data_IF_821209104100
#
_entry.id   IF_821209104100
#
_cell.length_a   1.000
_cell.length_b   1.000
_cell.length_c   1.000
_cell.angle_alpha   90.00
_cell.angle_beta   90.00
_cell.angle_gamma   90.00
#
_symmetry.space_group_name_H-M   'P 1'
#
loop_
_entity.id
_entity.type
_entity.pdbx_description
1 polymer ?
#
# COMPACT_ATOMS: atom_id res chain seq x y z
N UNK A 1 -31.79 39.38 -18.77
CA UNK A 1 -30.80 39.66 -17.33
C UNK A 1 -29.87 40.69 -18.37
N UNK A 2 -29.55 41.23 -17.46
CA UNK A 2 -28.48 42.62 -18.14
C UNK A 2 -27.27 42.12 -17.84
N UNK A 3 -26.61 42.52 -18.71
CA UNK A 3 -24.65 41.41 -18.30
C UNK A 3 -24.36 41.52 -16.87
N UNK A 4 -23.91 43.13 -16.65
CA UNK A 4 -23.95 44.02 -15.84
C UNK A 4 -24.62 42.98 -14.20
N UNK A 5 -25.75 42.67 -14.27
CA UNK A 5 -26.52 42.26 -13.26
C UNK A 5 -26.35 40.76 -12.68
N UNK A 6 -25.51 40.21 -14.03
CA UNK A 6 -25.11 39.05 -13.62
C UNK A 6 -24.10 39.14 -12.79
N UNK A 7 -22.88 39.60 -13.52
CA UNK A 7 -21.54 40.27 -12.89
C UNK A 7 -21.74 40.40 -11.42
N UNK A 8 -22.91 41.22 -11.09
CA UNK A 8 -22.72 41.71 -9.87
C UNK A 8 -23.23 40.93 -8.56
N UNK A 9 -24.35 40.41 -9.06
CA UNK A 9 -25.30 38.70 -8.58
C UNK A 9 -23.97 37.87 -8.36
N UNK A 10 -23.34 37.81 -9.50
CA UNK A 10 -21.90 36.07 -9.02
C UNK A 10 -20.86 36.82 -8.12
N UNK A 11 -20.41 38.47 -8.44
CA UNK A 11 -19.43 38.99 -7.05
C UNK A 11 -20.69 38.25 -5.66
N UNK A 12 -21.58 38.60 -5.72
CA UNK A 12 -22.35 38.63 -4.20
C UNK A 12 -22.72 36.77 -3.82
N UNK A 13 -22.33 36.01 -4.88
CA UNK A 13 -22.65 34.68 -4.72
C UNK A 13 -21.22 34.06 -4.19
N UNK A 14 -20.13 34.39 -4.53
CA UNK A 14 -18.83 34.30 -4.19
C UNK A 14 -18.43 35.11 -3.08
N UNK A 15 -18.64 36.38 -2.63
CA UNK A 15 -18.78 37.14 -1.45
C UNK A 15 -19.78 36.35 -0.10
N UNK A 16 -20.46 35.04 -0.38
CA UNK A 16 -21.44 34.60 0.60
C UNK A 16 -20.35 33.54 1.59
N UNK A 17 -19.63 33.11 0.75
CA UNK A 17 -18.36 31.83 1.17
C UNK A 17 -17.25 32.50 1.24
N UNK A 18 -17.28 33.88 1.29
CA UNK A 18 -15.45 34.74 1.28
C UNK A 18 -14.75 34.65 2.58
N UNK A 19 -15.39 34.28 3.54
CA UNK A 19 -14.19 34.47 4.47
C UNK A 19 -12.88 34.35 4.34
N UNK A 20 -12.75 33.03 3.41
CA UNK A 20 -11.48 32.37 2.70
C UNK A 20 -10.90 32.76 1.67
N UNK A 21 -11.80 33.22 0.39
CA UNK A 21 -10.88 33.59 -0.68
C UNK A 21 -10.76 34.98 -1.03
N UNK A 22 -9.64 34.88 -0.58
CA UNK A 22 -8.83 36.35 -1.38
C UNK A 22 -9.11 37.35 -1.98
N UNK A 23 -9.69 38.28 -1.84
CA UNK A 23 -10.88 38.85 -3.02
C UNK A 23 -10.02 39.50 -4.15
N UNK A 24 -8.74 38.98 -4.08
CA UNK A 24 -7.61 39.52 -5.04
C UNK A 24 -7.09 38.98 -6.42
N UNK A 25 -7.82 37.63 -5.39
CA UNK A 25 -7.21 36.19 -6.80
C UNK A 25 -8.12 36.40 -7.59
N UNK A 26 -9.33 35.99 -7.50
CA UNK A 26 -10.32 36.29 -8.91
C UNK A 26 -10.68 37.40 -9.43
N UNK A 27 -10.62 38.15 -8.83
CA UNK A 27 -10.67 40.06 -9.46
C UNK A 27 -9.36 40.46 -10.53
N UNK A 28 -8.17 39.05 -10.57
CA UNK A 28 -6.83 39.53 -11.87
C UNK A 28 -7.65 38.44 -13.17
N UNK A 29 -8.75 37.76 -12.80
CA UNK A 29 -9.04 37.08 -13.93
C UNK A 29 -10.55 37.74 -14.43
N UNK A 30 -11.55 37.60 -13.70
CA UNK A 30 -12.86 38.63 -13.79
C UNK A 30 -12.84 39.59 -15.15
N UNK A 31 -11.46 40.45 -14.27
CA UNK A 31 -11.58 42.15 -14.45
C UNK A 31 -10.93 42.16 -16.03
N UNK A 32 -10.34 40.65 -16.51
CA UNK A 32 -9.72 40.95 -18.28
C UNK A 32 -10.54 40.28 -19.01
N UNK A 33 -11.79 39.72 -18.65
CA UNK A 33 -12.88 39.29 -19.70
C UNK A 33 -13.83 40.95 -19.87
N UNK A 34 -14.30 41.25 -20.74
CA UNK A 34 -15.49 42.03 -20.73
C UNK A 34 -16.59 41.74 -20.27
N UNK A 35 -17.54 42.57 -19.40
CA UNK A 35 -18.10 41.97 -18.63
C UNK A 35 -19.42 41.47 -20.01
N UNK A 36 -19.51 42.12 -21.22
CA UNK A 36 -20.64 41.34 -21.81
C UNK A 36 -20.07 39.97 -22.56
N UNK A 37 -18.74 39.61 -22.48
CA UNK A 37 -18.20 38.03 -23.04
C UNK A 37 -18.03 37.34 -21.85
N UNK A 38 -18.02 37.76 -21.02
CA UNK A 38 -17.46 36.78 -19.80
C UNK A 38 -18.39 35.84 -19.12
N UNK A 39 -20.30 36.05 -19.31
CA UNK A 39 -21.26 34.99 -19.45
C UNK A 39 -21.32 34.40 -20.04
N UNK A 40 -21.06 34.50 -21.50
CA UNK A 40 -20.44 33.48 -22.78
C UNK A 40 -19.90 32.71 -22.62
N UNK A 41 -18.42 32.86 -22.04
CA UNK A 41 -17.40 32.15 -21.61
C UNK A 41 -17.64 30.95 -20.37
N UNK A 42 -18.33 31.70 -19.55
CA UNK A 42 -18.96 30.57 -18.61
C UNK A 42 -19.70 29.39 -18.81
N UNK A 43 -20.66 29.73 -19.60
CA UNK A 43 -21.59 29.20 -20.45
C UNK A 43 -20.94 28.19 -21.29
N UNK A 44 -20.18 28.60 -22.41
CA UNK A 44 -19.45 27.70 -23.19
C UNK A 44 -18.87 26.90 -22.38
N UNK A 45 -18.06 26.98 -21.10
CA UNK A 45 -17.18 26.18 -20.25
C UNK A 45 -17.93 25.60 -19.53
N UNK A 46 -19.07 25.77 -19.12
CA UNK A 46 -20.32 24.99 -18.28
C UNK A 46 -20.43 23.76 -19.42
N UNK A 47 -21.14 24.00 -20.91
CA UNK A 47 -21.13 23.23 -21.64
C UNK A 47 -20.46 22.18 -22.03
N UNK A 48 -18.94 22.36 -21.76
CA UNK A 48 -18.12 21.65 -22.32
C UNK A 48 -17.72 20.21 -20.94
N UNK A 49 -18.21 20.86 -19.83
CA UNK A 49 -18.12 20.46 -18.44
C UNK A 49 -19.14 19.54 -18.24
N UNK A 50 -20.66 19.47 -19.10
CA UNK A 50 -21.99 19.05 -19.17
C UNK A 50 -21.05 17.76 -20.23
N UNK A 51 -21.14 18.17 -21.43
CA UNK A 51 -20.51 17.70 -22.03
C UNK A 51 -20.10 16.08 -21.76
N UNK A 52 -18.29 16.28 -21.43
CA UNK A 52 -17.85 15.73 -20.69
C UNK A 52 -18.27 14.75 -19.64
N UNK A 53 -19.31 14.91 -18.75
CA UNK A 53 -19.73 14.45 -17.68
C UNK A 53 -20.94 12.83 -18.11
N UNK A 54 -21.90 13.67 -19.29
CA UNK A 54 -22.68 12.79 -20.25
C UNK A 54 -21.49 11.75 -20.95
N UNK A 55 -20.29 12.08 -21.40
CA UNK A 55 -19.92 10.88 -22.18
C UNK A 55 -19.15 10.05 -20.95
N UNK A 56 -18.64 10.41 -20.21
CA UNK A 56 -18.46 9.81 -19.42
C UNK A 56 -19.75 8.45 -18.46
N UNK A 57 -20.36 9.29 -18.09
CA UNK A 57 -21.89 8.49 -17.84
C UNK A 57 -22.07 7.37 -18.87
N UNK A 58 -22.17 7.45 -19.79
CA UNK A 58 -22.65 7.24 -21.20
C UNK A 58 -21.60 5.78 -21.28
N UNK A 59 -20.45 5.75 -21.41
CA UNK A 59 -19.27 5.07 -21.32
C UNK A 59 -18.95 3.69 -20.59
N UNK A 60 -19.40 4.97 -19.05
CA UNK A 60 -19.68 3.61 -17.63
C UNK A 60 -21.37 2.98 -17.96
N UNK A 61 -22.19 3.43 -18.08
CA UNK A 61 -23.28 2.20 -18.43
C UNK A 61 -23.06 1.11 -19.54
N UNK A 62 -22.29 1.53 -20.49
CA UNK A 62 -21.86 0.49 -21.63
C UNK A 62 -21.00 -0.29 -21.51
N UNK A 63 -19.42 0.05 -20.86
CA UNK A 63 -18.19 -0.95 -20.61
C UNK A 63 -18.21 -0.59 -19.09
N UNK A 64 -19.11 -0.45 -18.21
CA UNK A 64 -18.67 -0.34 -16.44
C UNK A 64 -17.18 0.69 -16.80
N UNK A 65 -16.80 -0.07 -15.21
CA UNK A 65 -15.25 -0.19 -14.98
C UNK A 65 -14.04 0.72 -16.24
N UNK A 66 -13.92 -0.24 -17.44
CA UNK A 66 -13.36 -0.49 -18.34
C UNK A 66 -13.51 0.79 -19.34
N UNK A 67 -15.02 1.46 -19.48
CA UNK A 67 -14.98 2.12 -20.12
C UNK A 67 -14.63 3.62 -19.66
N UNK A 68 -14.19 3.75 -19.01
CA UNK A 68 -13.65 5.00 -18.21
C UNK A 68 -11.97 4.83 -17.86
N UNK A 69 -11.69 5.03 -18.73
CA UNK A 69 -9.45 4.69 -18.79
C UNK A 69 -8.91 5.92 -18.17
N UNK A 70 -7.70 5.73 -17.71
CA UNK A 70 -6.74 6.74 -17.23
C UNK A 70 -6.99 8.10 -18.01
N UNK A 71 -6.77 8.61 -19.06
CA UNK A 71 -6.74 9.32 -20.38
C UNK A 71 -7.97 10.47 -20.77
N UNK A 72 -9.26 9.39 -20.11
CA UNK A 72 -10.61 10.12 -20.33
C UNK A 72 -10.64 10.58 -18.63
N UNK A 73 -10.59 9.86 -18.17
CA UNK A 73 -10.11 10.45 -15.96
C UNK A 73 -9.14 11.73 -16.09
N UNK A 74 -8.21 11.69 -16.28
CA UNK A 74 -7.32 12.86 -16.54
C UNK A 74 -7.89 14.02 -16.97
N UNK A 75 -7.97 13.77 -18.03
CA UNK A 75 -9.25 14.67 -19.17
C UNK A 75 -9.64 15.52 -17.97
N UNK A 76 -11.23 14.62 -17.21
CA UNK A 76 -12.25 15.52 -16.72
C UNK A 76 -11.78 16.10 -15.70
N UNK A 77 -10.58 15.65 -14.90
CA UNK A 77 -9.95 16.20 -13.96
C UNK A 77 -8.99 17.64 -14.19
N UNK A 78 -8.34 17.32 -15.28
CA UNK A 78 -7.64 18.52 -15.91
C UNK A 78 -9.31 19.85 -15.60
N UNK A 79 -10.18 19.45 -16.76
CA UNK A 79 -11.75 20.02 -16.98
C UNK A 79 -12.23 20.90 -15.32
N UNK A 80 -12.23 20.05 -14.74
CA UNK A 80 -12.91 19.99 -12.62
C UNK A 80 -11.76 21.10 -12.49
N UNK A 81 -10.49 20.90 -12.91
CA UNK A 81 -9.43 21.63 -11.74
C UNK A 81 -9.64 23.25 -12.75
N UNK A 82 -9.49 23.23 -13.96
CA UNK A 82 -9.64 25.07 -14.68
C UNK A 82 -11.31 25.26 -14.54
N UNK A 83 -11.91 24.67 -14.24
CA UNK A 83 -13.28 25.28 -13.71
C UNK A 83 -12.87 25.73 -12.62
N UNK A 84 -12.57 24.59 -11.95
CA UNK A 84 -12.33 25.58 -10.12
C UNK A 84 -11.87 27.00 -10.40
N UNK A 85 -10.37 26.82 -10.95
CA UNK A 85 -9.16 27.42 -11.36
C UNK A 85 -10.17 29.10 -11.84
N UNK A 86 -11.25 28.70 -12.50
CA UNK A 86 -11.92 30.14 -13.19
C UNK A 86 -13.09 30.66 -12.41
N UNK A 87 -13.28 29.98 -11.36
CA UNK A 87 -14.56 30.38 -10.24
C UNK A 87 -13.84 30.87 -9.08
N UNK A 88 -12.22 30.19 -8.96
CA UNK A 88 -12.28 30.85 -7.51
C UNK A 88 -10.71 32.04 -7.52
N UNK A 89 -10.59 31.59 -9.12
CA UNK A 89 -8.63 32.22 -8.95
C UNK A 89 -7.85 31.49 -8.51
N UNK A 90 -7.75 30.84 -7.66
CA UNK A 90 -6.46 29.72 -6.32
C UNK A 90 -5.58 29.49 -7.49
N UNK A 91 -4.91 29.54 -7.38
CA UNK A 91 -3.37 28.92 -7.83
C UNK A 91 -3.33 27.51 -7.53
N UNK A 92 -3.78 27.46 -6.41
CA UNK A 92 -2.95 26.03 -5.50
C UNK A 92 -4.14 25.07 -5.77
N UNK A 93 -5.43 25.15 -6.32
CA UNK A 93 -6.13 24.19 -7.32
C UNK A 93 -5.47 23.19 -8.56
N UNK A 94 -4.33 24.20 -9.25
CA UNK A 94 -4.05 23.57 -10.30
C UNK A 94 -2.33 22.96 -10.10
N UNK A 95 -2.73 21.51 -10.91
CA UNK A 95 -1.53 20.66 -9.74
C UNK A 95 -0.34 21.35 -11.06
N UNK A 96 0.72 22.29 -10.74
CA UNK A 96 1.46 23.09 -11.17
C UNK A 96 2.37 21.86 -12.21
N UNK A 97 3.04 21.13 -11.76
CA UNK A 97 3.37 20.27 -12.83
C UNK A 97 2.92 19.65 -13.53
N UNK A 98 1.77 18.76 -13.60
CA UNK A 98 0.92 18.21 -14.50
C UNK A 98 0.54 19.40 -15.95
N UNK A 99 -0.22 20.95 -15.00
CA UNK A 99 -0.94 21.92 -15.85
C UNK A 99 0.65 22.46 -17.15
N UNK A 100 1.42 22.13 -16.27
CA UNK A 100 3.22 22.83 -17.09
C UNK A 100 3.17 21.83 -18.58
N UNK A 101 3.38 21.06 -18.10
CA UNK A 101 3.35 20.29 -19.39
C UNK A 101 2.04 19.74 -20.47
N UNK A 102 0.65 20.23 -19.92
CA UNK A 102 -0.10 20.08 -20.60
C UNK A 102 -0.35 21.32 -21.59
N UNK A 103 0.72 22.58 -21.19
CA UNK A 103 0.81 23.97 -21.67
C UNK A 103 -0.45 24.63 -21.28
N UNK A 104 -1.00 24.12 -20.03
CA UNK A 104 -2.08 24.97 -19.65
C UNK A 104 -1.50 26.36 -18.71
N UNK A 105 -0.38 26.26 -18.22
CA UNK A 105 -0.15 27.45 -17.18
C UNK A 105 0.77 28.44 -18.25
N UNK A 106 0.87 27.72 -19.35
CA UNK A 106 1.52 28.79 -20.37
C UNK A 106 0.49 29.64 -21.07
N UNK A 107 -0.36 28.93 -21.23
CA UNK A 107 -1.84 29.75 -21.95
C UNK A 107 -2.06 30.63 -20.63
N UNK A 108 -2.21 30.19 -19.60
CA UNK A 108 -3.01 30.81 -18.42
C UNK A 108 -2.01 32.39 -18.21
N UNK A 109 -0.99 32.39 -18.78
CA UNK A 109 -0.18 33.46 -18.00
C UNK A 109 -0.21 34.35 -19.53
N UNK A 110 -0.11 34.16 -20.50
CA UNK A 110 -0.48 35.06 -21.92
C UNK A 110 -2.40 35.04 -21.88
N UNK A 111 -2.81 35.17 -20.87
CA UNK A 111 -4.18 35.10 -20.78
C UNK A 111 -5.39 34.56 -21.99
N UNK A 112 -4.66 33.58 -22.26
CA UNK A 112 -5.01 32.54 -23.34
C UNK A 112 -6.30 31.65 -22.56
N UNK A 113 -6.96 30.91 -23.58
CA UNK A 113 -8.19 29.87 -23.33
C UNK A 113 -7.27 29.04 -22.53
N UNK A 114 -7.28 27.59 -21.60
CA UNK A 114 -7.20 26.78 -21.16
C UNK A 114 -6.86 25.63 -22.02
N UNK A 115 -5.56 24.91 -22.54
CA UNK A 115 -4.76 24.19 -23.14
C UNK A 115 -4.00 23.14 -22.92
N UNK A 116 -4.88 21.65 -23.53
CA UNK A 116 -4.37 20.95 -23.24
C UNK A 116 -4.11 19.93 -24.32
N UNK A 117 -2.43 19.94 -24.39
CA UNK A 117 -1.27 19.33 -25.28
C UNK A 117 -2.26 17.85 -25.43
N UNK A 118 -2.23 17.77 -27.04
CA UNK A 118 -2.87 16.47 -27.43
C UNK A 118 -1.79 15.17 -27.30
N UNK A 119 -0.35 15.99 -27.56
CA UNK A 119 1.00 15.09 -27.45
C UNK A 119 0.64 14.73 -26.23
N UNK A 120 0.28 15.10 -24.98
CA UNK A 120 0.50 14.59 -23.74
C UNK A 120 -0.76 13.86 -23.07
N UNK A 121 -2.06 14.51 -23.38
CA UNK A 121 -3.80 14.12 -23.00
C UNK A 121 -4.08 14.19 -24.12
N UNK A 122 -4.65 13.58 -24.93
CA UNK A 122 -5.72 13.46 -26.06
C UNK A 122 -6.96 12.70 -25.58
N UNK A 123 -7.89 13.37 -25.56
CA UNK A 123 -9.50 13.14 -25.23
C UNK A 123 -9.93 13.25 -26.71
N UNK A 124 -9.75 13.19 -27.30
CA UNK A 124 -10.34 13.64 -28.70
C UNK A 124 -11.61 12.06 -29.18
N UNK A 125 -10.62 11.54 -29.42
CA UNK A 125 -11.47 10.42 -29.81
C UNK A 125 -11.03 8.93 -28.91
N UNK A 126 -11.84 7.99 -29.50
CA UNK A 126 -11.54 6.80 -28.69
C UNK A 126 -11.67 6.46 -27.14
N UNK A 127 -10.51 5.64 -26.51
CA UNK A 127 -10.29 5.80 -25.33
C UNK A 127 -9.40 6.54 -24.70
N UNK A 128 -9.41 7.59 -25.43
CA UNK A 128 -8.22 9.00 -25.41
C UNK A 128 -6.58 8.28 -25.12
N UNK A 129 -5.39 8.95 -25.22
CA UNK A 129 -4.32 8.77 -24.83
C UNK A 129 -3.58 9.71 -23.71
N UNK A 130 -2.41 8.66 -23.04
CA UNK A 130 -2.30 9.94 -22.25
C UNK A 130 -0.50 9.25 -22.38
N UNK A 131 0.51 9.98 -22.79
CA UNK A 131 1.77 9.74 -22.61
C UNK A 131 2.48 9.44 -21.27
N UNK A 132 2.94 8.77 -20.43
CA UNK A 132 3.33 8.02 -19.49
C UNK A 132 4.64 8.30 -19.90
N UNK A 133 5.13 7.98 -20.96
CA UNK A 133 6.79 8.24 -20.65
C UNK A 133 7.35 9.46 -20.18
N UNK A 134 6.20 10.67 -20.43
CA UNK A 134 6.58 12.07 -20.35
C UNK A 134 6.09 12.44 -19.00
N UNK A 135 4.73 12.17 -18.67
CA UNK A 135 4.19 12.43 -17.46
C UNK A 135 4.92 12.47 -16.28
N UNK A 136 4.46 13.68 -15.08
CA UNK A 136 5.15 13.25 -13.89
C UNK A 136 5.02 11.85 -12.73
N UNK A 137 5.68 11.98 -12.08
CA UNK A 137 6.18 10.58 -11.40
C UNK A 137 6.56 10.63 -9.72
N UNK A 138 6.18 10.23 -9.17
CA UNK A 138 6.13 10.25 -7.51
C UNK A 138 7.75 9.40 -7.59
N UNK A 139 7.95 9.61 -6.32
CA UNK A 139 9.50 8.70 -5.94
C UNK A 139 9.56 7.77 -6.05
N UNK A 140 8.56 6.84 -5.94
CA UNK A 140 8.13 5.47 -6.23
C UNK A 140 7.75 4.76 -8.07
N UNK A 141 8.04 5.90 -9.21
CA UNK A 141 7.96 5.68 -10.35
C UNK A 141 6.69 5.85 -10.69
N UNK A 142 5.72 5.65 -9.90
CA UNK A 142 3.71 5.64 -10.42
C UNK A 142 3.65 7.43 -10.69
N UNK A 143 2.66 7.59 -11.72
CA UNK A 143 2.19 8.97 -12.07
C UNK A 143 1.90 9.49 -11.43
N UNK A 144 1.72 10.98 -11.65
CA UNK A 144 1.27 11.71 -10.76
C UNK A 144 -0.41 12.05 -11.62
N UNK A 145 -1.63 11.26 -11.17
CA UNK A 145 -2.90 11.25 -11.32
C UNK A 145 -4.00 12.59 -11.14
N UNK A 146 -4.50 13.28 -11.47
CA UNK A 146 -5.02 14.28 -11.27
C UNK A 146 -6.68 13.77 -10.42
N UNK A 147 -7.05 13.17 -11.44
CA UNK A 147 -8.61 12.32 -11.14
C UNK A 147 -7.89 11.41 -9.56
N UNK A 148 -7.46 10.93 -8.91
CA UNK A 148 -6.91 10.14 -7.78
C UNK A 148 -6.93 11.35 -6.84
N UNK A 149 -6.14 12.63 -7.02
CA UNK A 149 -6.15 13.15 -6.10
C UNK A 149 -7.62 13.97 -6.13
N UNK A 150 -8.42 14.30 -7.39
CA UNK A 150 -9.98 14.63 -7.29
C UNK A 150 -11.01 13.78 -6.38
N UNK A 151 -10.63 12.11 -6.35
CA UNK A 151 -11.23 11.72 -5.64
C UNK A 151 -11.13 10.97 -4.32
N UNK A 152 -9.88 11.75 -4.21
CA UNK A 152 -9.69 11.49 -2.82
C UNK A 152 -10.22 12.48 -2.02
N UNK A 153 -10.41 13.66 -2.67
CA UNK A 153 -11.07 15.15 -2.02
C UNK A 153 -12.60 15.16 -1.81
N UNK A 154 -13.05 14.45 -2.80
CA UNK A 154 -14.36 14.14 -2.75
C UNK A 154 -15.59 13.08 -1.99
N UNK A 155 -14.16 11.67 -2.18
CA UNK A 155 -15.38 11.03 -1.60
C UNK A 155 -14.34 10.46 -0.20
N UNK A 156 -12.80 9.62 -0.48
CA UNK A 156 -12.18 9.51 0.48
C UNK A 156 -10.94 8.64 -0.11
N UNK A 157 -9.44 8.61 0.76
CA UNK A 157 -8.92 7.95 0.47
C UNK A 157 -8.91 6.62 0.39
N UNK A 158 -10.29 5.82 0.17
CA UNK A 158 -10.04 4.39 0.27
C UNK A 158 -10.39 4.09 -1.25
N UNK A 159 -11.41 5.46 -2.02
CA UNK A 159 -11.77 5.01 -3.49
C UNK A 159 -10.72 5.56 -3.95
N UNK A 160 -10.18 6.89 -3.52
CA UNK A 160 -8.89 6.91 -4.71
C UNK A 160 -7.77 6.31 -4.19
N UNK A 161 -7.18 5.31 -3.67
CA UNK A 161 -6.22 4.21 -3.65
C UNK A 161 -6.48 3.18 -4.47
N UNK A 162 -8.03 2.61 -4.47
CA UNK A 162 -8.73 1.44 -5.38
C UNK A 162 -8.73 1.80 -6.73
N UNK A 163 -9.12 3.52 -6.92
CA UNK A 163 -8.97 3.68 -8.68
C UNK A 163 -7.43 3.66 -9.39
N UNK A 164 -6.62 4.22 -7.94
CA UNK A 164 -5.20 4.13 -8.47
C UNK A 164 -4.74 3.09 -8.80
N UNK A 165 -4.86 1.88 -7.49
CA UNK A 165 -4.25 0.42 -7.72
C UNK A 165 -5.27 -0.76 -9.04
N UNK A 166 -6.47 -0.17 -9.48
CA UNK A 166 -6.76 -0.43 -10.49
C UNK A 166 -6.52 -0.29 -11.72
N UNK A 167 -5.98 1.30 -12.14
CA UNK A 167 -4.98 1.68 -12.74
C UNK A 167 -3.96 1.53 -13.30
N UNK A 168 -3.14 1.17 -12.38
CA UNK A 168 -1.66 0.64 -11.73
C UNK A 168 -1.79 -0.73 -12.78
N UNK A 169 -2.58 -1.45 -12.17
CA UNK A 169 -2.59 -3.29 -12.82
C UNK A 169 -3.03 -3.06 -13.82
N UNK A 170 -4.03 -2.45 -14.52
CA UNK A 170 -4.75 -2.66 -15.83
C UNK A 170 -4.14 -2.03 -17.02
N UNK A 171 -4.21 -0.66 -16.58
CA UNK A 171 -3.68 0.18 -17.63
C UNK A 171 -2.27 0.60 -17.98
N UNK A 172 -1.52 1.43 -16.88
CA UNK A 172 -0.33 1.12 -16.48
C UNK A 172 1.34 0.55 -16.83
N UNK A 173 0.87 -0.74 -17.18
CA UNK A 173 1.61 -2.09 -16.74
C UNK A 173 1.98 -2.23 -15.30
N UNK A 174 1.56 -2.06 -14.43
CA UNK A 174 1.78 -1.90 -12.94
C UNK A 174 2.50 -3.75 -12.86
N UNK A 175 3.61 -3.37 -12.41
CA UNK A 175 4.97 -4.54 -12.09
C UNK A 175 3.89 -5.86 -12.45
N UNK A 176 4.09 -5.96 -13.69
CA UNK A 176 3.97 -7.39 -14.32
C UNK A 176 4.40 -8.39 -13.39
N UNK A 177 3.18 -9.30 -12.80
CA UNK A 177 3.90 -10.11 -11.92
C UNK A 177 4.31 -11.47 -12.90
N UNK A 178 5.22 -11.15 -13.33
CA UNK A 178 5.86 -12.16 -14.51
C UNK A 178 6.41 -13.18 -13.85
N UNK A 179 6.84 -13.54 -12.39
CA UNK A 179 7.18 -14.89 -12.00
C UNK A 179 7.41 -15.17 -10.03
N UNK A 180 7.63 -15.75 -9.97
CA UNK A 180 7.61 -15.74 -8.34
C UNK A 180 8.32 -14.79 -7.52
N UNK A 181 9.61 -14.23 -7.97
CA UNK A 181 10.36 -13.33 -7.68
C UNK A 181 9.80 -11.94 -7.52
N UNK A 182 9.09 -11.73 -8.51
CA UNK A 182 8.58 -10.05 -8.57
C UNK A 182 6.99 -10.76 -7.94
N UNK A 183 6.76 -11.74 -7.51
CA UNK A 183 5.37 -11.33 -6.78
C UNK A 183 5.58 -11.07 -5.56
N UNK A 184 6.96 -12.11 -4.83
CA UNK A 184 7.31 -12.36 -3.63
C UNK A 184 7.91 -10.26 -2.97
N UNK A 185 8.43 -9.84 -3.86
CA UNK A 185 8.91 -8.10 -3.63
C UNK A 185 7.92 -7.36 -3.54
N UNK A 186 6.85 -8.09 -4.62
CA UNK A 186 5.41 -6.87 -4.64
C UNK A 186 4.50 -7.17 -2.97
N UNK A 187 4.88 -8.57 -2.89
CA UNK A 187 3.90 -8.74 -1.64
C UNK A 187 4.67 -7.67 -0.44
N UNK A 188 5.91 -8.27 -0.14
CA UNK A 188 6.62 -7.70 0.31
C UNK A 188 6.35 -6.46 0.68
N UNK A 189 6.50 -4.97 -0.49
CA UNK A 189 6.29 -3.95 0.01
C UNK A 189 4.87 -3.92 0.15
N UNK A 190 3.65 -4.24 0.04
CA UNK A 190 2.21 -4.51 0.34
C UNK A 190 2.21 -4.55 1.69
N UNK A 191 2.90 -5.71 2.31
CA UNK A 191 2.79 -5.61 3.81
C UNK A 191 3.30 -4.46 4.66
N UNK A 192 4.13 -4.47 4.19
CA UNK A 192 5.54 -3.45 4.37
C UNK A 192 5.25 -1.92 4.71
N UNK A 193 4.58 -1.50 3.24
CA UNK A 193 4.29 -0.10 3.09
C UNK A 193 2.73 0.20 3.85
N UNK A 194 2.38 -0.22 3.63
CA UNK A 194 0.55 -0.38 3.48
C UNK A 194 -0.16 -1.30 4.82
N UNK A 195 -0.08 -2.71 4.52
CA UNK A 195 -0.90 -3.12 5.43
C UNK A 195 -0.61 -2.44 7.20
N UNK A 196 0.95 -2.61 6.97
CA UNK A 196 2.01 -2.66 9.23
C UNK A 196 1.21 -0.99 9.32
N UNK A 197 1.50 -0.02 8.14
CA UNK A 197 0.81 1.32 8.80
C UNK A 197 -0.21 1.57 9.28
N UNK A 198 -0.85 0.94 8.44
CA UNK A 198 -2.43 0.82 8.39
C UNK A 198 -3.47 -0.08 9.55
N UNK A 199 -2.77 -1.05 9.86
CA UNK A 199 -3.38 -1.61 11.12
C UNK A 199 -2.45 -0.96 12.57
N UNK A 200 -1.49 -0.72 12.30
CA UNK A 200 -0.61 0.57 13.85
C UNK A 200 -1.69 1.17 13.86
N UNK A 201 -2.14 2.10 12.84
CA UNK A 201 -2.76 3.21 12.80
C UNK A 201 -4.36 2.44 13.72
N UNK A 202 -5.28 1.77 12.93
CA UNK A 202 -6.05 0.65 13.37
C UNK A 202 -6.47 0.26 14.95
N UNK A 203 -5.26 -0.11 15.30
CA UNK A 203 -4.91 -0.38 17.10
C UNK A 203 -5.03 0.94 17.68
N UNK A 204 -4.13 1.73 17.22
CA UNK A 204 -3.47 2.83 18.06
C UNK A 204 -5.11 3.67 18.13
N UNK A 205 -5.80 4.23 17.35
CA UNK A 205 -6.80 4.76 17.40
C UNK A 205 -7.89 4.01 18.48
N UNK A 206 -8.24 2.32 17.97
CA UNK A 206 -9.07 1.98 19.55
C UNK A 206 -8.54 1.53 20.67
N UNK A 207 -7.10 1.66 21.09
CA UNK A 207 -6.58 1.94 22.33
C UNK A 207 -7.09 2.97 22.74
N UNK A 208 -6.54 4.32 21.99
CA UNK A 208 -6.77 5.80 22.47
C UNK A 208 -8.18 5.83 22.41
N UNK A 209 -9.01 5.62 22.18
CA UNK A 209 -10.67 5.69 21.96
C UNK A 209 -10.86 4.49 23.65
N UNK A 210 -10.24 3.63 23.68
CA UNK A 210 -10.61 2.70 25.10
C UNK A 210 -10.26 3.48 26.51
N UNK A 211 -8.34 3.64 26.76
CA UNK A 211 -7.93 4.90 27.60
C UNK A 211 -8.61 6.16 27.81
N UNK A 212 -9.50 7.07 26.67
CA UNK A 212 -10.59 7.83 26.63
C UNK A 212 -11.94 7.55 27.35
N UNK A 213 -12.45 6.11 27.32
CA UNK A 213 -13.37 5.72 27.75
C UNK A 213 -13.16 5.90 29.03
N UNK A 214 -11.65 5.05 30.20
CA UNK A 214 -11.78 4.84 31.26
C UNK A 214 -11.47 6.15 31.95
N UNK A 215 -10.74 7.06 31.36
CA UNK A 215 -10.55 8.63 32.21
C UNK A 215 -12.55 8.89 32.05
N UNK A 216 -13.31 8.79 31.17
CA UNK A 216 -14.63 9.23 31.50
C UNK A 216 -15.47 8.29 32.33
N UNK A 217 -15.52 7.49 32.64
CA UNK A 217 -16.21 6.09 33.52
C UNK A 217 -15.50 6.37 34.88
N UNK A 218 -14.76 6.70 35.04
CA UNK A 218 -14.05 7.02 36.78
C UNK A 218 -14.96 7.50 37.40
N UNK A 219 -16.19 8.44 36.99
CA UNK A 219 -17.30 8.79 37.73
C UNK A 219 -18.31 8.18 38.10
N UNK A 220 -18.60 6.64 37.83
CA UNK A 220 -20.11 5.95 38.31
C UNK A 220 -19.36 4.84 38.14
N UNK A 221 -19.22 4.86 39.61
CA UNK A 221 -19.44 3.24 40.50
C UNK A 221 -19.00 3.46 41.75
N UNK A 222 -19.93 3.55 42.77
CA UNK A 222 -20.00 4.15 43.80
C UNK A 222 -18.92 3.12 45.18
N UNK A 223 -18.75 4.19 45.85
CA UNK A 223 -18.45 4.25 47.68
C UNK A 223 -17.39 3.22 47.88
N UNK A 224 -15.90 3.34 48.60
CA UNK A 224 -14.83 2.85 48.85
C UNK A 224 -13.89 3.94 48.68
N UNK A 225 -13.29 4.24 50.09
CA UNK A 225 -11.89 5.18 50.63
C UNK A 225 -10.95 5.18 50.18
N UNK A 226 -10.18 6.35 50.34
CA UNK A 226 -8.62 6.66 50.08
C UNK A 226 -8.28 5.88 48.75
N UNK A 227 -7.99 6.93 48.02
CA UNK A 227 -6.46 7.55 47.09
C UNK A 227 -6.17 6.33 45.99
N UNK A 228 -6.80 6.64 44.93
CA UNK A 228 -6.36 6.12 43.60
C UNK A 228 -6.67 7.02 42.37
N UNK A 229 -7.31 8.46 42.50
CA UNK A 229 -7.33 8.95 41.25
C UNK A 229 -5.83 9.36 40.83
N UNK A 230 -4.53 9.89 41.27
CA UNK A 230 -3.01 9.83 40.43
C UNK A 230 -2.87 8.81 39.95
N UNK A 231 -2.93 7.05 40.09
CA UNK A 231 -2.33 6.64 40.09
C UNK A 231 -3.28 6.08 38.56
N UNK A 232 -4.54 6.51 38.42
CA UNK A 232 -5.37 6.39 37.18
C UNK A 232 -4.52 7.06 36.13
N UNK A 233 -4.14 8.30 36.22
CA UNK A 233 -3.61 9.30 35.14
C UNK A 233 -2.45 8.77 34.67
N UNK A 234 -1.11 8.18 36.09
CA UNK A 234 0.28 8.04 35.50
C UNK A 234 0.22 6.60 34.47
N UNK A 235 -1.08 5.85 34.79
CA UNK A 235 -1.04 4.52 34.72
C UNK A 235 -1.34 4.61 32.94
N UNK A 236 -2.47 5.72 32.71
CA UNK A 236 -2.62 5.77 31.43
C UNK A 236 -2.01 7.06 30.77
N UNK A 237 -1.05 7.53 31.26
CA UNK A 237 0.31 8.30 30.44
C UNK A 237 1.22 7.39 30.21
N UNK A 238 1.31 6.42 31.03
CA UNK A 238 2.32 5.30 30.89
C UNK A 238 2.10 4.27 29.89
N UNK A 239 0.78 3.85 29.55
CA UNK A 239 -0.05 3.40 28.14
C UNK A 239 0.62 3.93 26.58
N UNK A 240 0.08 5.29 27.02
CA UNK A 240 0.24 5.82 25.74
C UNK A 240 1.55 6.23 25.27
N UNK A 241 2.50 6.52 26.37
CA UNK A 241 4.02 6.40 26.03
C UNK A 241 4.27 5.05 25.15
N UNK A 242 3.76 3.99 25.66
CA UNK A 242 4.04 2.21 25.01
C UNK A 242 3.73 2.43 24.34
N UNK A 243 2.45 3.08 23.51
CA UNK A 243 1.33 2.84 22.41
C UNK A 243 2.36 3.32 21.37
N UNK A 244 3.03 4.91 21.58
CA UNK A 244 3.34 5.97 21.46
C UNK A 244 5.01 5.39 20.76
N UNK A 245 5.81 4.32 21.74
CA UNK A 245 6.88 3.47 21.11
C UNK A 245 6.35 2.57 20.31
N UNK A 246 5.41 1.38 20.81
CA UNK A 246 5.38 0.77 19.55
C UNK A 246 4.99 0.77 17.88
N UNK A 247 3.99 2.28 17.69
CA UNK A 247 4.09 2.88 16.92
C UNK A 247 5.19 3.46 15.67
N UNK A 248 6.08 3.27 16.49
CA UNK A 248 7.13 3.84 15.83
C UNK A 248 8.86 2.81 15.98
N UNK A 249 8.39 1.20 16.14
CA UNK A 249 9.27 0.70 16.87
C UNK A 249 9.53 -0.50 15.00
N UNK A 250 10.32 -0.81 15.04
CA UNK A 250 10.67 -1.88 14.19
C UNK A 250 10.14 -3.45 14.58
N UNK A 251 9.16 -3.90 13.79
CA UNK A 251 8.90 -4.85 13.31
C UNK A 251 7.35 -5.01 14.63
N UNK A 252 6.73 -3.99 14.43
CA UNK A 252 5.82 -3.42 15.37
C UNK A 252 4.84 -5.16 15.42
N UNK A 253 4.68 -6.03 14.84
CA UNK A 253 3.80 -7.19 15.05
C UNK A 253 4.61 -7.99 15.36
N UNK A 254 6.01 -8.08 16.03
CA UNK A 254 7.17 -9.45 16.90
C UNK A 254 6.16 -9.74 17.92
N UNK A 255 5.85 -10.73 18.50
CA UNK A 255 5.55 -11.22 19.84
C UNK A 255 6.07 -10.84 20.89
N UNK A 256 7.40 -10.23 20.99
CA UNK A 256 7.97 -10.04 21.90
C UNK A 256 7.60 -8.03 22.11
N UNK A 257 7.47 -7.78 20.64
CA UNK A 257 6.52 -5.97 20.74
C UNK A 257 5.09 -6.16 21.44
N UNK A 258 4.31 -7.51 21.09
CA UNK A 258 3.31 -7.79 21.77
C UNK A 258 2.98 -7.70 22.98
N UNK A 259 4.01 -8.23 23.71
CA UNK A 259 3.99 -9.05 24.87
C UNK A 259 4.40 -7.44 25.84
N UNK A 260 4.84 -6.25 25.37
CA UNK A 260 5.58 -5.40 25.94
C UNK A 260 4.30 -4.25 25.92
N UNK A 261 3.57 -4.54 24.53
CA UNK A 261 2.14 -3.57 24.83
C UNK A 261 1.19 -4.00 25.32
N UNK A 262 0.96 -5.19 25.28
CA UNK A 262 -0.28 -5.94 26.08
C UNK A 262 -0.56 -5.81 27.60
N UNK A 263 0.93 -5.60 27.95
CA UNK A 263 0.88 -5.49 29.74
C UNK A 263 1.01 -4.27 29.87
N UNK A 264 1.08 -3.13 29.37
CA UNK A 264 0.96 -1.98 29.33
C UNK A 264 -0.26 -0.93 28.81
N UNK A 265 -0.76 -2.01 28.09
CA UNK A 265 -1.85 -0.97 27.14
C UNK A 265 -3.30 -1.93 27.54
N UNK A 266 -3.35 -3.07 27.16
CA UNK A 266 -4.58 -4.18 27.83
C UNK A 266 -5.33 -4.07 28.93
N UNK A 267 -4.50 -3.55 30.04
CA UNK A 267 -5.37 -3.34 31.23
C UNK A 267 -6.24 -2.25 31.61
N UNK A 268 -6.67 -1.48 30.42
CA UNK A 268 -7.85 -0.36 30.49
C UNK A 268 -8.77 -1.03 29.54
N UNK A 269 -8.67 -2.01 28.86
CA UNK A 269 -10.35 -2.47 28.89
C UNK A 269 -11.55 -3.35 29.64
N UNK A 270 -11.85 -1.94 29.72
CA UNK A 270 -13.10 -2.18 30.89
C UNK A 270 -14.07 -3.45 30.62
N UNK A 271 -13.88 -4.32 29.99
CA UNK A 271 -14.72 -5.69 29.46
C UNK A 271 -14.46 -6.88 29.84
N UNK A 272 -14.75 -7.60 31.01
CA UNK A 272 -13.67 -8.83 31.63
C UNK A 272 -13.06 -9.25 31.34
N UNK A 273 -11.66 -9.37 31.76
CA UNK A 273 -10.68 -10.02 31.30
C UNK A 273 -10.61 -11.63 31.09
N UNK A 274 -11.90 -12.24 31.06
CA UNK A 274 -12.13 -13.76 30.20
C UNK A 274 -11.86 -13.92 28.98
N UNK A 275 -11.50 -12.37 27.60
CA UNK A 275 -11.89 -12.74 26.37
C UNK A 275 -10.70 -11.86 25.65
N UNK A 276 -9.76 -11.65 26.13
CA UNK A 276 -8.42 -11.50 25.50
C UNK A 276 -7.99 -13.18 24.83
N UNK A 277 -8.50 -13.37 23.67
CA UNK A 277 -8.84 -14.47 23.22
C UNK A 277 -7.53 -14.56 22.12
N UNK A 278 -5.74 -14.97 22.63
CA UNK A 278 -5.16 -15.57 21.72
C UNK A 278 -5.67 -16.59 20.74
N UNK A 279 -5.82 -16.31 19.44
CA UNK A 279 -5.78 -17.53 18.48
C UNK A 279 -5.08 -18.16 17.54
N UNK A 280 -4.29 -19.41 18.21
CA UNK A 280 -2.85 -20.22 17.05
C UNK A 280 -3.56 -20.09 15.92
N UNK A 281 -2.57 -20.12 14.99
CA UNK A 281 -3.08 -19.97 13.56
C UNK A 281 -1.75 -20.06 12.89
N UNK A 282 -1.87 -21.51 11.59
CA UNK A 282 -0.66 -21.11 10.64
C UNK A 282 -0.12 -19.85 10.17
N UNK A 283 0.88 -19.32 9.33
CA UNK A 283 0.76 -18.20 8.54
C UNK A 283 -0.29 -18.51 7.30
N UNK A 284 0.16 -20.21 7.17
CA UNK A 284 -0.55 -20.38 5.50
C UNK A 284 -1.83 -20.43 5.76
N UNK A 285 -2.64 -20.70 6.94
CA UNK A 285 -4.13 -20.96 7.39
C UNK A 285 -4.73 -19.29 7.14
N UNK A 286 -3.90 -18.71 8.01
CA UNK A 286 -4.40 -17.10 8.34
C UNK A 286 -4.26 -16.40 6.62
N UNK A 287 -2.94 -17.02 5.61
CA UNK A 287 -2.95 -16.52 4.40
C UNK A 287 -4.17 -16.64 3.26
N UNK A 288 -4.54 -18.02 3.71
CA UNK A 288 -6.09 -18.60 2.99
C UNK A 288 -7.22 -17.97 3.61
N UNK A 289 -7.05 -17.41 4.44
CA UNK A 289 -8.73 -16.57 5.34
C UNK A 289 -8.75 -15.39 4.62
N UNK A 290 -7.05 -14.50 4.52
CA UNK A 290 -6.95 -13.58 3.48
C UNK A 290 -6.98 -13.63 2.28
N UNK A 291 -6.44 -14.63 1.69
CA UNK A 291 -7.19 -14.93 0.24
C UNK A 291 -9.01 -15.13 -0.16
N UNK A 292 -9.09 -15.62 0.83
CA UNK A 292 -10.63 -15.64 0.78
C UNK A 292 -11.57 -14.71 0.70
N UNK A 293 -11.08 -13.97 2.04
CA UNK A 293 -12.02 -12.75 1.84
C UNK A 293 -11.64 -11.56 1.08
N UNK A 294 -10.83 -11.63 -0.18
CA UNK A 294 -10.13 -10.99 -0.58
C UNK A 294 -11.08 -11.25 -2.01
N UNK A 295 -10.67 -12.25 -2.37
CA UNK A 295 -11.70 -13.30 -3.53
C UNK A 295 -13.21 -13.46 -3.69
N UNK A 296 -13.36 -13.90 -2.46
CA UNK A 296 -14.53 -14.87 -2.08
C UNK A 296 -15.83 -13.91 -1.37
N UNK A 297 -15.03 -12.38 -0.59
CA UNK A 297 -15.83 -11.69 0.22
C UNK A 297 -17.25 -10.83 -0.45
N UNK A 298 -18.14 -11.17 0.34
CA UNK A 298 -19.34 -11.13 -0.02
C UNK A 298 -20.23 -12.08 -0.45
N UNK A 299 -19.62 -13.44 -1.07
CA UNK A 299 -20.41 -15.04 -1.00
C UNK A 299 -20.94 -15.16 0.83
N UNK A 300 -22.41 -15.56 0.35
CA UNK A 300 -22.89 -16.63 1.30
C UNK A 300 -21.93 -17.43 2.19
N UNK A 301 -21.66 -17.16 3.74
CA UNK A 301 -20.94 -18.03 4.16
C UNK A 301 -18.81 -17.58 4.77
N UNK A 302 -18.99 -16.67 3.50
CA UNK A 302 -17.47 -16.10 3.73
C UNK A 302 -16.96 -15.13 4.32
N UNK A 303 -16.15 -14.85 5.29
CA UNK A 303 -15.92 -13.63 5.89
C UNK A 303 -15.16 -12.13 4.78
N UNK A 304 -15.60 -10.98 4.40
CA UNK A 304 -15.64 -10.17 4.04
C UNK A 304 -13.86 -9.61 3.76
N UNK A 305 -13.89 -8.61 3.48
CA UNK A 305 -12.75 -7.97 3.93
C UNK A 305 -12.57 -6.77 4.80
N UNK A 306 -13.65 -6.61 5.62
CA UNK A 306 -14.09 -6.27 6.96
C UNK A 306 -13.57 -6.94 8.36
N UNK A 307 -13.06 -8.36 7.93
CA UNK A 307 -12.68 -9.18 8.85
C UNK A 307 -11.26 -9.19 8.89
N UNK A 308 -10.63 -8.79 8.11
CA UNK A 308 -9.19 -8.94 7.94
C UNK A 308 -9.03 -7.24 7.39
N UNK A 309 -9.47 -6.06 7.30
CA UNK A 309 -9.01 -4.97 7.24
C UNK A 309 -9.60 -3.62 7.38
N UNK A 310 -9.32 -2.85 8.06
CA UNK A 310 -9.89 -1.76 8.54
C UNK A 310 -11.04 -1.16 7.43
N UNK A 311 -11.93 -0.44 7.83
CA UNK A 311 -12.84 0.28 6.35
C UNK A 311 -12.18 1.15 5.53
N UNK A 312 -11.07 2.01 5.83
CA UNK A 312 -10.43 2.84 4.95
C UNK A 312 -9.12 2.48 4.65
N UNK A 313 -8.92 0.95 4.93
CA UNK A 313 -7.50 0.45 4.17
C UNK A 313 -7.64 0.21 2.66
N UNK A 314 -6.29 0.57 1.95
CA UNK A 314 -6.16 0.56 0.93
C UNK A 314 -5.39 -0.83 0.43
N UNK A 315 -4.18 -1.44 1.14
CA UNK A 315 -3.64 -2.71 0.56
C UNK A 315 -5.10 -3.97 0.22
N UNK A 316 -6.08 -3.68 0.16
CA UNK A 316 -6.79 -4.71 0.17
C UNK A 316 -7.21 -5.05 -1.26
N UNK A 317 -7.73 -3.94 -1.87
CA UNK A 317 -7.82 -3.39 -3.24
C UNK A 317 -6.71 -3.75 -4.21
N UNK A 318 -5.53 -3.06 -3.76
CA UNK A 318 -4.06 -3.11 -4.29
C UNK A 318 -3.64 -4.82 -4.41
N UNK A 319 -3.91 -5.82 -3.47
CA UNK A 319 -3.87 -7.41 -3.35
C UNK A 319 -4.87 -7.92 -4.44
N UNK A 320 -5.70 -7.35 -4.48
CA UNK A 320 -7.13 -8.04 -5.14
C UNK A 320 -6.76 -7.76 -6.18
N UNK A 321 -6.66 -6.55 -6.96
CA UNK A 321 -6.23 -6.18 -8.56
C UNK A 321 -5.28 -6.64 -8.60
N UNK A 322 -3.67 -6.92 -8.26
CA UNK A 322 -3.07 -7.90 -8.21
C UNK A 322 -3.50 -9.37 -9.06
N UNK A 323 -4.02 -9.86 -8.13
CA UNK A 323 -4.60 -11.35 -8.43
C UNK A 323 -5.22 -11.31 -9.27
N UNK A 324 -6.06 -10.40 -9.77
CA UNK A 324 -7.65 -10.50 -10.70
C UNK A 324 -6.41 -10.30 -11.66
N UNK A 325 -5.41 -9.41 -11.89
CA UNK A 325 -4.84 -8.38 -13.09
C UNK A 325 -3.31 -9.91 -13.95
N UNK A 326 -3.22 -10.39 -12.69
CA UNK A 326 -2.05 -11.61 -12.88
C UNK A 326 -2.54 -13.04 -13.76
N UNK A 327 -2.06 -13.35 -15.03
CA UNK A 327 -2.37 -14.20 -15.92
C UNK A 327 -2.23 -15.12 -15.42
N UNK A 328 -3.42 -16.20 -14.86
CA UNK A 328 -3.16 -17.60 -14.11
C UNK A 328 -1.65 -18.81 -14.34
N UNK A 329 -1.65 -18.43 -15.32
CA UNK A 329 -0.38 -19.44 -15.81
C UNK A 329 1.03 -18.87 -14.92
N UNK A 330 1.41 -17.84 -14.33
CA UNK A 330 2.16 -17.07 -13.74
C UNK A 330 1.85 -17.63 -11.93
N UNK A 331 0.65 -17.48 -11.72
CA UNK A 331 0.68 -17.38 -10.17
C UNK A 331 -0.96 -18.52 -10.04
N UNK A 332 -0.50 -19.51 -9.37
CA UNK A 332 -1.34 -20.46 -8.78
C UNK A 332 -2.25 -19.72 -7.68
N UNK A 333 -3.52 -20.08 -7.04
CA UNK A 333 -3.86 -19.79 -6.03
C UNK A 333 -2.55 -20.08 -4.94
N UNK A 334 -2.71 -21.38 -4.84
CA UNK A 334 -1.46 -21.84 -3.76
C UNK A 334 -0.49 -21.00 -3.86
N UNK A 335 0.61 -20.38 -4.78
CA UNK A 335 1.31 -20.12 -5.31
C UNK A 335 0.49 -18.35 -4.24
N UNK A 336 -0.38 -17.67 -4.57
CA UNK A 336 -0.90 -16.48 -3.77
C UNK A 336 -0.94 -16.80 -2.26
N UNK A 337 -1.22 -17.39 -1.97
CA UNK A 337 -1.15 -18.27 -0.37
C UNK A 337 0.17 -17.82 0.23
N UNK A 338 0.97 -18.70 -0.84
CA UNK A 338 2.38 -18.98 -0.17
C UNK A 338 2.94 -17.81 -0.11
N UNK A 339 3.22 -17.21 -1.07
CA UNK A 339 3.66 -16.13 -1.45
C UNK A 339 3.30 -14.71 0.07
N UNK A 340 1.85 -14.82 0.27
CA UNK A 340 1.68 -13.99 1.28
C UNK A 340 1.87 -14.47 2.70
N UNK A 341 1.98 -15.28 2.94
CA UNK A 341 2.51 -16.23 4.20
C UNK A 341 4.48 -16.09 3.74
N UNK A 342 4.83 -15.94 3.11
CA UNK A 342 6.31 -15.48 3.11
C UNK A 342 6.16 -14.06 3.08
N UNK A 343 5.22 -13.34 3.15
CA UNK A 343 5.62 -11.28 3.05
C UNK A 343 5.54 -11.56 3.99
N UNK A 344 4.49 -12.38 5.22
CA UNK A 344 4.08 -11.92 6.18
C UNK A 344 5.46 -12.21 7.45
N UNK A 345 6.42 -13.41 6.80
CA UNK A 345 8.17 -13.77 7.74
C UNK A 345 8.58 -12.23 7.29
N UNK A 346 8.97 -12.28 5.96
CA UNK A 346 10.12 -11.00 5.41
C UNK A 346 9.79 -9.81 6.07
N UNK A 347 8.29 -9.10 6.75
CA UNK A 347 7.76 -8.11 7.22
C UNK A 347 7.90 -8.30 8.81
N UNK A 348 8.49 -9.55 9.20
CA UNK A 348 8.66 -9.48 10.61
C UNK A 348 7.10 -9.56 10.88
N UNK A 349 6.24 -10.12 10.98
CA UNK A 349 4.66 -10.20 11.21
C UNK A 349 4.32 -12.10 11.82
N UNK A 350 4.28 -11.69 13.04
CA UNK A 350 4.37 -12.92 13.78
C UNK A 350 2.79 -12.84 14.77
N UNK A 351 2.31 -11.90 14.83
CA UNK A 351 0.44 -11.76 15.52
C UNK A 351 0.11 -10.71 14.46
N UNK A 352 -1.26 -11.12 14.69
CA UNK A 352 -2.59 -10.21 13.83
C UNK A 352 -4.03 -9.86 14.25
N UNK A 353 -4.19 -8.68 14.65
CA UNK A 353 -5.69 -8.50 15.01
C UNK A 353 -6.69 -9.73 14.66
N UNK A 354 -7.64 -10.24 15.28
CA UNK A 354 -8.04 -11.48 15.31
C UNK A 354 -9.55 -10.52 14.67
N UNK A 355 -10.93 -11.32 14.33
CA UNK A 355 -12.12 -11.01 13.78
C UNK A 355 -13.33 -11.42 15.18
N UNK A 356 -14.13 -10.54 15.19
CA UNK A 356 -15.26 -11.21 15.99
C UNK A 356 -16.33 -10.55 15.50
N UNK A 357 -17.63 -11.39 15.58
CA UNK A 357 -19.09 -10.85 14.16
C UNK A 357 -18.33 -10.75 13.05
N UNK A 358 -17.37 -11.40 12.15
CA UNK A 358 -16.59 -11.41 10.95
C UNK A 358 -16.39 -9.62 10.71
N UNK A 359 -15.76 -9.13 11.94
CA UNK A 359 -15.05 -7.65 12.01
C UNK A 359 -13.69 -7.59 12.11
N UNK A 360 -13.03 -6.70 11.95
CA UNK A 360 -11.77 -7.08 12.65
C UNK A 360 -11.75 -6.44 14.13
N UNK A 361 -11.08 -6.64 14.81
CA UNK A 361 -11.29 -5.89 15.98
C UNK A 361 -9.02 -6.49 17.24
N UNK A 362 -9.16 -5.51 17.88
CA UNK A 362 -8.47 -5.56 18.69
C UNK A 362 -7.92 -5.55 19.88
N UNK A 363 -9.03 -7.07 19.87
CA UNK A 363 -9.19 -7.80 21.61
C UNK A 363 -9.26 -9.19 21.09
N UNK A 364 -9.05 -9.46 19.95
CA UNK A 364 -8.39 -10.63 19.60
C UNK A 364 -7.62 -10.83 18.97
N UNK A 365 -6.45 -12.00 19.49
CA UNK A 365 -5.01 -11.58 18.52
C UNK A 365 -4.83 -12.89 18.34
N UNK A 366 -4.40 -12.59 16.89
CA UNK A 366 -4.33 -14.10 16.04
C UNK A 366 -2.83 -14.18 15.88
N UNK A 367 -2.27 -15.05 17.31
CA UNK A 367 -0.68 -15.99 16.94
C UNK A 367 -0.25 -16.64 16.07
N UNK A 368 0.40 -16.04 14.80
CA UNK A 368 1.04 -16.84 13.47
C UNK A 368 1.85 -17.54 14.25
N UNK A 369 2.10 -18.79 14.39
CA UNK A 369 2.63 -20.45 14.71
C UNK A 369 3.01 -20.89 13.42
N UNK A 370 4.27 -22.08 13.41
CA UNK A 370 4.63 -23.11 12.51
C UNK A 370 5.61 -22.19 11.28
N UNK A 371 6.66 -23.24 10.68
CA UNK A 371 6.98 -22.50 9.61
C UNK A 371 6.36 -22.37 8.44
N UNK A 372 6.98 -21.36 7.87
CA UNK A 372 6.36 -20.80 6.33
C UNK A 372 7.89 -20.53 5.32
N UNK A 373 7.74 -21.29 4.21
CA UNK A 373 8.49 -20.92 3.11
C UNK A 373 8.74 -19.53 2.81
N UNK A 374 10.33 -19.46 3.30
CA UNK A 374 10.64 -17.88 2.87
C UNK A 374 10.91 -17.22 1.84
N UNK A 375 10.70 -16.05 1.02
CA UNK A 375 10.66 -15.42 -0.08
C UNK A 375 11.68 -16.18 -0.91
N UNK A 376 12.81 -16.43 -0.66
CA UNK A 376 13.45 -16.87 -1.41
C UNK A 376 13.76 -18.50 -2.06
N UNK A 377 12.97 -18.93 -0.76
CA UNK A 377 12.21 -20.49 -1.20
C UNK A 377 11.56 -20.31 -2.20
N UNK A 378 10.79 -19.46 -2.28
CA UNK A 378 9.77 -19.73 -3.00
C UNK A 378 9.64 -18.68 -4.59
N UNK A 379 10.80 -17.97 -4.82
CA UNK A 379 11.75 -17.70 -5.70
C UNK A 379 12.38 -18.53 -6.67
N UNK A 380 13.26 -19.26 -6.02
CA UNK A 380 13.35 -20.58 -6.56
C UNK A 380 12.66 -21.34 -7.14
N UNK A 381 13.30 -22.05 -8.26
CA UNK A 381 12.49 -22.89 -9.70
C UNK A 381 12.38 -24.02 -8.45
N UNK A 382 10.71 -24.47 -9.25
CA UNK A 382 10.06 -25.78 -8.22
C UNK A 382 11.53 -27.21 -8.87
N UNK A 383 11.91 -28.24 -8.07
CA UNK A 383 12.33 -29.32 -7.81
C UNK A 383 14.41 -28.84 -8.35
N UNK A 384 14.30 -27.68 -8.31
CA UNK A 384 16.39 -27.39 -8.20
C UNK A 384 16.46 -27.85 -6.69
N UNK A 385 17.83 -28.18 -6.78
CA UNK A 385 19.10 -27.93 -6.32
C UNK A 385 19.30 -27.14 -5.26
N UNK A 386 19.27 -25.69 -5.83
CA UNK A 386 18.77 -24.61 -5.04
C UNK A 386 17.92 -24.79 -4.32
N UNK A 387 16.31 -24.45 -4.85
CA UNK A 387 15.26 -24.89 -3.57
C UNK A 387 15.62 -26.20 -2.70
N UNK A 388 16.15 -27.18 -3.00
CA UNK A 388 15.93 -28.41 -1.78
C UNK A 388 17.00 -27.98 -1.01
N UNK A 389 18.18 -27.42 -1.06
CA UNK A 389 18.86 -27.05 -0.20
C UNK A 389 18.58 -25.55 1.01
N UNK A 390 17.68 -24.65 0.17
CA UNK A 390 17.02 -23.26 0.87
C UNK A 390 15.81 -24.10 1.54
N UNK A 391 15.31 -25.08 1.29
CA UNK A 391 14.49 -26.05 2.30
C UNK A 391 14.85 -26.59 3.02
N UNK A 392 15.96 -26.87 3.26
CA UNK A 392 17.05 -27.96 4.27
C UNK A 392 17.17 -26.83 5.17
N UNK A 393 17.97 -25.94 4.69
CA UNK A 393 18.25 -24.58 5.77
C UNK A 393 17.46 -23.76 6.65
N UNK A 394 16.55 -23.43 5.85
CA UNK A 394 15.13 -23.10 6.49
C UNK A 394 14.66 -24.39 7.72
N UNK A 395 14.34 -25.81 7.06
CA UNK A 395 13.87 -26.31 8.11
C UNK A 395 14.87 -26.55 9.40
N UNK A 396 16.37 -26.40 9.49
CA UNK A 396 17.20 -26.77 10.11
C UNK A 396 17.53 -25.04 11.23
N UNK A 397 17.34 -24.23 10.38
CA UNK A 397 16.67 -23.24 11.36
C UNK A 397 16.01 -22.79 11.89
N UNK A 398 14.59 -23.34 11.81
CA UNK A 398 13.48 -23.72 13.05
C UNK A 398 13.75 -24.65 13.98
N UNK A 399 14.53 -25.77 13.30
CA UNK A 399 15.33 -26.62 14.78
C UNK A 399 16.00 -26.01 15.28
N UNK A 400 16.79 -25.65 15.17
CA UNK A 400 17.80 -24.63 15.91
C UNK A 400 17.24 -24.15 17.38
N UNK A 401 15.91 -22.72 17.17
CA UNK A 401 15.35 -22.51 18.49
C UNK A 401 15.05 -23.74 19.44
N UNK A 402 14.88 -24.60 19.01
CA UNK A 402 14.38 -25.64 20.28
C UNK A 402 15.43 -26.28 20.43
N UNK A 403 16.55 -26.62 20.02
CA UNK A 403 17.50 -27.59 21.02
C UNK A 403 19.10 -27.21 20.55
N UNK A 404 20.06 -26.49 21.73
CA UNK A 404 21.53 -26.01 21.24
C UNK A 404 21.92 -27.55 21.67
N UNK A 405 22.13 -28.03 20.05
CA UNK A 405 22.94 -29.73 19.89
C UNK A 405 24.16 -29.06 19.37
N UNK A 406 25.01 -29.70 20.24
CA UNK A 406 26.49 -29.12 20.17
C UNK A 406 27.22 -29.52 18.71
N UNK A 407 27.82 -28.32 18.10
CA UNK A 407 28.16 -28.82 16.63
C UNK A 407 29.60 -29.88 16.84
N UNK A 408 29.52 -30.79 16.74
CA UNK A 408 30.27 -31.98 16.16
C UNK A 408 30.30 -32.54 14.81
N UNK A 409 31.80 -31.02 14.28
CA UNK A 409 32.21 -31.43 13.19
C UNK A 409 32.78 -32.33 12.98
N UNK A 410 31.98 -33.67 11.63
CA UNK A 410 33.18 -34.85 11.93
C UNK A 410 34.05 -34.56 10.87
N UNK A 411 35.12 -35.21 11.01
CA UNK A 411 36.46 -34.74 10.13
C UNK A 411 36.24 -35.77 8.89
N UNK A 412 35.93 -35.66 7.98
CA UNK A 412 36.12 -36.64 6.70
C UNK A 412 38.03 -36.89 6.77
N UNK A 413 38.13 -37.79 6.94
CA UNK A 413 39.73 -38.73 6.45
C UNK A 413 39.33 -38.96 5.48
N UNK A 414 39.73 -38.25 4.10
CA UNK A 414 39.26 -38.88 3.04
C UNK A 414 41.02 -40.32 2.84
N UNK A 415 40.39 -41.42 3.32
CA UNK A 415 41.59 -42.52 3.09
C UNK A 415 40.71 -43.53 1.85
N UNK A 416 40.88 -43.06 0.96
CA UNK A 416 40.24 -44.42 -0.02
C UNK A 416 41.63 -44.76 -0.68
N UNK A 417 41.45 -46.08 0.06
CA UNK A 417 42.71 -46.85 -0.64
C UNK A 417 42.02 -47.65 -1.91
N UNK A 418 42.45 -47.52 -3.02
CA UNK A 418 42.51 -47.52 -4.06
C UNK A 418 43.19 -48.26 -4.84
N UNK A 419 42.78 -49.50 -4.75
CA UNK A 419 43.21 -51.19 -5.12
C UNK A 419 42.83 -51.35 -6.38
N UNK A 420 43.87 -51.19 -7.37
CA UNK A 420 44.17 -50.42 -8.83
C UNK A 420 44.57 -52.28 -9.43
N UNK A 421 44.16 -53.38 -10.03
CA UNK A 421 43.82 -54.67 -10.22
C UNK A 421 45.19 -53.96 -11.83
N UNK A 422 46.48 -54.41 -11.92
CA UNK A 422 47.25 -53.84 -13.29
C UNK A 422 46.74 -54.91 -14.79
N UNK A 423 46.94 -53.95 -15.63
CA UNK A 423 47.05 -55.40 -16.94
C UNK A 423 48.51 -54.92 -17.40
N UNK A 424 49.30 -55.45 -17.37
CA UNK A 424 50.32 -56.03 -18.61
C UNK A 424 51.47 -54.86 -19.52
N UNK A 425 52.45 -54.86 -19.32
CA UNK A 425 53.55 -54.36 -20.00
C UNK A 425 53.49 -53.73 -21.06
N UNK A 426 54.41 -52.51 -21.07
CA UNK A 426 55.30 -51.97 -22.30
C UNK A 426 55.63 -50.85 -22.08
N UNK A 427 56.72 -50.67 -22.34
CA UNK A 427 57.68 -49.67 -22.94
C UNK A 427 58.14 -48.07 -21.56
N UNK A 428 58.89 -48.19 -20.91
CA UNK A 428 60.06 -47.37 -20.60
C UNK A 428 59.66 -45.50 -21.15
N UNK A 429 60.32 -44.87 -19.57
CA UNK A 429 60.45 -43.53 -19.25
C UNK A 429 60.37 -42.94 -17.69
N UNK A 430 61.61 -43.11 -17.75
CA UNK A 430 61.97 -42.06 -16.64
C UNK A 430 61.92 -40.47 -16.22
N UNK A 431 61.19 -40.61 -15.32
CA UNK A 431 61.56 -38.92 -14.71
C UNK A 431 60.92 -38.16 -13.65
N UNK A 432 60.61 -38.81 -12.38
CA UNK A 432 61.13 -38.22 -11.37
C UNK A 432 61.33 -36.69 -11.56
N UNK A 433 60.16 -36.10 -10.42
CA UNK A 433 60.30 -35.34 -9.15
C UNK A 433 61.01 -33.97 -9.36
N UNK A 434 60.26 -32.82 -8.37
CA UNK A 434 60.24 -32.95 -7.06
C UNK A 434 59.59 -31.02 -7.36
N UNK A 435 58.45 -31.30 -6.65
CA UNK A 435 57.74 -30.27 -5.42
C UNK A 435 59.57 -29.23 -5.08
N UNK A 436 59.18 -27.70 -4.90
CA UNK A 436 59.18 -26.67 -3.87
C UNK A 436 58.90 -25.55 -4.24
N UNK A 437 58.92 -24.46 -3.50
CA UNK A 437 57.32 -23.82 -2.44
C UNK A 437 57.71 -22.63 -2.83
N UNK A 438 57.25 -21.91 -2.47
CA UNK A 438 56.72 -20.31 -2.09
C UNK A 438 57.96 -19.80 -1.73
N UNK A 439 58.36 -17.70 -1.66
CA UNK A 439 57.77 -17.19 -0.24
C UNK A 439 57.18 -16.44 -1.13
N UNK A 440 56.65 -15.52 -0.29
CA UNK A 440 55.67 -13.96 0.07
C UNK A 440 56.74 -12.62 0.16
N UNK A 441 56.13 -11.59 -0.51
CA UNK A 441 56.52 -10.08 0.09
C UNK A 441 55.48 -9.49 -0.95
N UNK A 442 54.50 -8.85 -0.31
CA UNK A 442 54.20 -7.39 -0.48
C UNK A 442 54.23 -6.12 -0.92
N UNK A 443 52.87 -5.79 -1.40
CA UNK A 443 53.05 -4.07 -1.58
C UNK A 443 53.78 -3.32 -2.47
N UNK A 444 53.62 -2.12 -2.80
CA UNK A 444 53.64 -1.07 -3.68
C UNK A 444 53.33 -1.06 -5.13
N UNK A 445 52.29 -0.15 -5.47
CA UNK A 445 51.27 0.57 -5.58
C UNK A 445 49.90 1.07 -5.41
#
# INVERSE_FOLDING_TARGET
MQANEFAFRFEQVISIDAPRLEKQLYAGILRRFSPDIFPGVMVAFAKVMEAAIAEMDRRFREAGSKGLGMALSEGVAALDRLGNFCFTGDPRVLPTKVMRLLGTMDSLKTCGWPFISPRMLDIREGRGLVNLVGWPQLSNGRPVLMHVASLEYHYDRTVASNRHSQLWFAELGGRSIDGMDRMTTFLHEVFRDLWVPETIAFIARQVRRGLNRGIRSGGRSGVGAHGDTDTSNEESAQAMVALEAWETREGPFRTSNFEKLSAEVLKFDDRSTEESKIVLKTRRDFAEEMFVALMEGGRKGHPGVESIAPTHSTWPSILRAAIQHTRGAFATRAQWISGIAAAMVSASIEWVPGSHRRRLTHQQVVQLVGAAASATVLAARPDSLKRRALEAEARRSVDSVGVKRAKIRPRIDLASYIIIPAPNSSEKGLLRVLIGPLPLFSSFT
#
